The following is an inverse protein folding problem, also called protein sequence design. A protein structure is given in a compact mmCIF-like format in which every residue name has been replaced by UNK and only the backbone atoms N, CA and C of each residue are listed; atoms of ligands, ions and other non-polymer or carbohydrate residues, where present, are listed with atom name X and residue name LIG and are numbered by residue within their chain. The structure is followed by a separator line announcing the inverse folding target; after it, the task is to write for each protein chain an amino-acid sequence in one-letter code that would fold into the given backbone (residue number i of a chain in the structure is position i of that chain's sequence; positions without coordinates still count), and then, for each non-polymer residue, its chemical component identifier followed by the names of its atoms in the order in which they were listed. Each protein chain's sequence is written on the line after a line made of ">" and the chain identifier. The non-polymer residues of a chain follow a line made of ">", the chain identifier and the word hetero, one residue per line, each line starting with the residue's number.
data_IF_954057911726
#
_entry.id   IF_954057911726
#
_cell.length_a   1.000
_cell.length_b   1.000
_cell.length_c   1.000
_cell.angle_alpha   90.00
_cell.angle_beta   90.00
_cell.angle_gamma   90.00
#
_symmetry.space_group_name_H-M   'P 1'
#
loop_
_entity.id
_entity.type
_entity.pdbx_description
1 polymer ?
#
# COMPACT_ATOMS: atom_id res chain seq x y z
N UNK A 1 72.11 -3.40 -31.27
CA UNK A 1 70.84 -2.36 -30.49
C UNK A 1 69.62 -2.35 -31.45
N UNK A 2 69.88 -2.07 -32.87
CA UNK A 2 68.92 -1.60 -33.92
C UNK A 2 67.84 -3.28 -33.68
N UNK A 3 68.36 -4.29 -33.56
CA UNK A 3 67.47 -5.60 -33.95
C UNK A 3 66.90 -5.77 -32.70
N UNK A 4 66.96 -5.49 -31.82
CA UNK A 4 66.01 -5.35 -30.50
C UNK A 4 64.53 -4.39 -30.43
N UNK A 5 65.03 -3.34 -31.23
CA UNK A 5 63.62 -2.08 -31.80
C UNK A 5 62.78 -2.89 -32.73
N UNK A 6 63.11 -3.81 -33.68
CA UNK A 6 62.30 -4.23 -34.97
C UNK A 6 61.39 -5.45 -34.46
N UNK A 7 61.97 -6.18 -33.40
CA UNK A 7 61.18 -7.12 -33.06
C UNK A 7 60.51 -6.46 -31.91
N UNK A 8 60.47 -5.49 -31.04
CA UNK A 8 59.40 -4.70 -30.46
C UNK A 8 58.38 -4.26 -31.19
N UNK A 9 58.70 -3.52 -32.24
CA UNK A 9 57.30 -2.97 -33.03
C UNK A 9 56.42 -3.64 -33.95
N UNK A 10 56.90 -5.10 -34.06
CA UNK A 10 56.54 -6.18 -35.03
C UNK A 10 55.90 -7.09 -34.24
N UNK A 11 56.00 -6.85 -32.89
CA UNK A 11 55.05 -7.67 -31.86
C UNK A 11 53.98 -6.72 -31.40
N UNK A 12 54.33 -5.41 -31.30
CA UNK A 12 53.19 -4.52 -31.47
C UNK A 12 52.07 -4.03 -32.22
N UNK A 13 52.43 -4.38 -33.65
CA UNK A 13 52.04 -4.04 -35.14
C UNK A 13 50.96 -5.48 -34.93
N UNK A 14 51.62 -6.31 -34.47
CA UNK A 14 51.03 -7.93 -34.52
C UNK A 14 49.86 -7.53 -33.62
N UNK A 15 50.07 -7.25 -32.22
CA UNK A 15 48.89 -7.20 -31.51
C UNK A 15 48.60 -6.23 -31.44
N UNK A 16 48.12 -4.86 -32.40
CA UNK A 16 47.04 -4.47 -32.44
C UNK A 16 46.18 -4.94 -33.84
N UNK A 17 46.89 -5.99 -35.06
CA UNK A 17 46.40 -6.99 -35.84
C UNK A 17 45.36 -7.92 -35.26
N UNK A 18 45.68 -8.50 -33.86
CA UNK A 18 45.11 -9.34 -33.26
C UNK A 18 43.76 -8.67 -32.69
N UNK A 19 43.82 -7.44 -32.32
CA UNK A 19 42.75 -6.58 -31.45
C UNK A 19 41.59 -6.11 -32.63
N UNK A 20 41.60 -6.38 -33.42
CA UNK A 20 40.52 -6.12 -34.53
C UNK A 20 39.84 -7.01 -34.30
N UNK A 21 39.20 -7.83 -33.08
CA UNK A 21 38.14 -8.38 -32.97
C UNK A 21 36.89 -7.66 -33.89
N UNK A 22 35.77 -8.23 -34.62
CA UNK A 22 34.99 -8.30 -35.55
C UNK A 22 34.04 -7.32 -35.08
N UNK A 23 33.93 -6.26 -35.47
CA UNK A 23 32.90 -5.11 -34.90
C UNK A 23 31.77 -6.07 -35.75
N UNK A 24 31.00 -7.14 -35.05
CA UNK A 24 29.58 -7.56 -35.70
C UNK A 24 28.62 -6.56 -36.21
N UNK A 25 28.66 -5.77 -36.17
CA UNK A 25 27.25 -4.94 -36.91
C UNK A 25 26.08 -5.59 -36.97
N UNK A 26 25.35 -5.53 -36.64
CA UNK A 26 23.92 -6.01 -35.78
C UNK A 26 23.91 -7.34 -36.82
N UNK A 27 23.56 -8.61 -36.16
CA UNK A 27 23.13 -9.88 -36.94
C UNK A 27 22.01 -9.62 -37.18
N UNK A 28 21.54 -9.25 -38.49
CA UNK A 28 20.14 -9.28 -38.98
C UNK A 28 19.72 -10.99 -39.31
N UNK A 29 19.32 -11.37 -37.94
CA UNK A 29 18.43 -12.56 -38.23
C UNK A 29 17.64 -12.93 -39.18
N UNK A 30 17.67 -12.23 -40.20
CA UNK A 30 16.74 -12.27 -41.22
C UNK A 30 17.58 -11.95 -42.79
N UNK A 31 17.40 -12.58 -43.44
CA UNK A 31 17.80 -12.68 -44.71
C UNK A 31 17.08 -11.75 -45.28
N UNK A 32 17.77 -10.72 -46.94
CA UNK A 32 17.17 -9.92 -47.98
C UNK A 32 15.63 -10.30 -48.12
N UNK A 33 15.57 -11.43 -48.25
CA UNK A 33 14.19 -12.52 -48.55
C UNK A 33 13.40 -13.09 -48.13
N UNK A 34 13.37 -12.57 -46.56
CA UNK A 34 12.99 -13.68 -45.44
C UNK A 34 11.69 -12.49 -45.58
N UNK A 35 10.54 -13.40 -45.56
CA UNK A 35 9.20 -13.25 -45.20
C UNK A 35 8.95 -12.98 -43.65
N UNK A 36 8.68 -11.60 -42.78
CA UNK A 36 8.19 -11.92 -41.53
C UNK A 36 6.76 -11.40 -41.56
N UNK A 37 6.33 -12.49 -40.89
CA UNK A 37 4.76 -12.32 -40.47
C UNK A 37 4.68 -11.28 -38.97
N UNK A 38 3.94 -9.85 -39.59
CA UNK A 38 3.76 -9.05 -38.25
C UNK A 38 2.43 -8.86 -37.96
N UNK A 39 1.69 -8.51 -36.96
CA UNK A 39 0.36 -7.95 -36.24
C UNK A 39 0.03 -6.47 -37.46
N UNK A 40 -0.92 -6.74 -38.14
CA UNK A 40 -1.39 -5.61 -38.28
C UNK A 40 -2.81 -4.97 -38.05
N UNK A 41 -2.89 -3.57 -37.63
CA UNK A 41 -3.77 -2.50 -37.54
C UNK A 41 -4.42 -1.84 -38.74
N UNK A 42 -5.74 -1.65 -39.31
CA UNK A 42 -6.16 -0.83 -39.84
C UNK A 42 -6.37 0.16 -38.76
N UNK A 43 -5.86 1.28 -39.77
CA UNK A 43 -6.12 3.05 -39.70
C UNK A 43 -6.27 3.52 -40.36
N UNK A 44 -7.37 4.60 -40.17
CA UNK A 44 -8.08 5.08 -41.57
C UNK A 44 -7.89 5.02 -43.12
N UNK A 45 -8.14 3.02 -43.12
CA UNK A 45 -8.40 2.60 -44.65
C UNK A 45 -7.02 2.01 -44.98
N UNK A 46 -5.91 2.64 -43.97
CA UNK A 46 -4.40 1.73 -44.06
C UNK A 46 -4.58 1.09 -43.36
N UNK A 47 -3.60 -0.36 -43.75
CA UNK A 47 -2.91 -1.16 -42.93
C UNK A 47 -1.62 -0.89 -42.45
N UNK A 48 -1.45 -0.72 -41.54
CA UNK A 48 -0.02 -0.74 -40.84
C UNK A 48 0.80 -1.76 -39.91
N UNK A 49 1.46 -2.09 -39.92
CA UNK A 49 2.30 -2.90 -38.92
C UNK A 49 2.00 -2.67 -37.52
N UNK A 50 1.45 -3.61 -36.82
CA UNK A 50 1.55 -3.26 -34.82
C UNK A 50 2.33 -3.55 -34.52
N UNK A 51 3.43 -2.95 -33.96
CA UNK A 51 5.25 -3.26 -33.26
C UNK A 51 4.59 -2.92 -32.03
N UNK A 52 5.11 -4.11 -31.22
CA UNK A 52 5.02 -3.65 -29.49
C UNK A 52 6.15 -3.32 -28.97
N UNK A 53 6.32 -2.20 -29.24
CA UNK A 53 7.49 -1.75 -28.33
C UNK A 53 7.86 -2.10 -26.76
N UNK A 54 9.33 -2.61 -26.61
CA UNK A 54 9.92 -3.13 -25.16
C UNK A 54 9.49 -1.45 -24.27
N UNK A 55 9.56 -2.11 -22.98
CA UNK A 55 9.24 -0.94 -21.57
C UNK A 55 10.22 -0.11 -21.99
N UNK A 56 10.20 1.37 -21.76
CA UNK A 56 11.20 1.93 -21.38
C UNK A 56 11.33 2.54 -20.01
N UNK A 57 12.18 2.23 -19.30
CA UNK A 57 12.25 2.29 -18.08
C UNK A 57 13.26 3.97 -17.82
N UNK A 58 12.54 5.51 -17.44
CA UNK A 58 13.31 6.56 -17.26
C UNK A 58 13.17 6.72 -16.04
N UNK A 59 14.77 6.88 -15.48
CA UNK A 59 15.71 6.55 -14.43
C UNK A 59 15.68 8.53 -14.18
N UNK A 60 14.85 9.33 -13.35
CA UNK A 60 15.37 10.84 -12.95
C UNK A 60 15.61 10.40 -11.76
N UNK A 61 16.84 11.60 -11.29
CA UNK A 61 17.51 11.61 -10.11
C UNK A 61 16.27 12.53 -9.80
N UNK A 62 15.79 12.06 -8.60
CA UNK A 62 15.74 13.40 -7.74
C UNK A 62 15.66 13.86 -6.76
N UNK A 63 15.66 15.18 -6.74
CA UNK A 63 16.44 16.30 -5.75
C UNK A 63 15.97 16.06 -3.93
N UNK A 64 16.26 16.84 -3.59
CA UNK A 64 15.98 16.51 -1.63
C UNK A 64 14.84 16.88 -1.90
N UNK A 65 14.09 17.65 -2.14
CA UNK A 65 12.34 17.72 -1.42
C UNK A 65 11.55 16.62 -1.87
N UNK A 66 12.00 16.04 -3.21
CA UNK A 66 10.93 14.99 -4.26
C UNK A 66 11.46 13.56 -3.54
N UNK A 67 12.91 13.44 -2.67
CA UNK A 67 12.98 12.03 -2.06
C UNK A 67 12.57 12.74 -0.50
N UNK A 68 12.19 13.33 0.00
CA UNK A 68 11.31 13.78 1.04
C UNK A 68 9.86 13.14 0.88
N UNK A 69 9.71 13.97 0.28
CA UNK A 69 7.84 13.35 -0.26
C UNK A 69 7.87 12.11 -0.40
N UNK A 70 8.24 11.80 -1.55
CA UNK A 70 8.46 10.36 -1.82
C UNK A 70 8.87 9.29 -0.63
N UNK A 71 9.46 10.02 0.27
CA UNK A 71 9.79 9.05 1.48
C UNK A 71 8.63 9.14 2.74
N UNK A 72 7.94 9.92 2.56
CA UNK A 72 6.23 9.99 3.38
C UNK A 72 5.40 9.13 2.87
N UNK A 73 5.54 9.81 1.06
CA UNK A 73 4.14 8.65 0.84
C UNK A 73 4.39 7.36 0.88
N UNK A 74 5.53 7.16 0.95
CA UNK A 74 6.19 5.42 0.83
C UNK A 74 5.80 5.32 2.09
N UNK A 75 5.90 5.90 3.86
CA UNK A 75 5.87 6.03 5.18
C UNK A 75 4.50 5.39 4.94
N UNK A 76 3.31 6.24 4.41
CA UNK A 76 1.92 6.70 4.58
C UNK A 76 1.40 4.92 3.50
N UNK A 77 1.85 4.83 2.62
CA UNK A 77 1.67 3.67 2.14
C UNK A 77 1.43 2.37 2.87
N UNK A 78 2.79 2.40 3.16
CA UNK A 78 3.47 1.11 4.33
C UNK A 78 2.38 1.34 5.17
N UNK A 79 2.21 2.07 6.15
CA UNK A 79 1.77 2.25 7.00
C UNK A 79 0.34 1.68 7.17
N UNK A 80 -0.88 2.38 5.86
CA UNK A 80 -2.23 1.47 5.41
C UNK A 80 -2.25 0.29 5.24
N UNK A 81 -0.68 -0.31 4.40
CA UNK A 81 -0.80 -1.92 4.03
C UNK A 81 -0.65 -2.64 5.11
N UNK A 82 -0.04 -2.09 6.37
CA UNK A 82 0.29 -2.63 7.62
C UNK A 82 -1.05 -2.72 8.59
N UNK A 83 -1.77 -1.66 8.52
CA UNK A 83 -2.87 -1.50 9.14
C UNK A 83 -3.94 -1.92 8.93
N UNK A 84 -4.31 -1.71 7.64
CA UNK A 84 -5.61 -1.71 7.23
C UNK A 84 -6.69 -3.24 7.33
N UNK A 85 -5.82 -4.64 7.30
CA UNK A 85 -6.80 -5.59 7.62
C UNK A 85 -7.06 -5.86 9.13
N UNK A 86 -6.27 -4.98 9.86
CA UNK A 86 -6.86 -4.74 11.17
C UNK A 86 -8.10 -3.87 11.74
N UNK A 87 -7.77 -2.64 11.02
CA UNK A 87 -8.45 -1.65 10.99
C UNK A 87 -10.07 -2.43 10.26
N UNK A 88 -10.15 -3.06 9.30
CA UNK A 88 -11.23 -3.91 8.38
C UNK A 88 -11.86 -4.90 9.57
N UNK A 89 -11.17 -5.69 10.47
CA UNK A 89 -11.48 -6.59 11.40
C UNK A 89 -11.88 -6.19 12.42
N UNK A 90 -11.21 -4.75 13.40
CA UNK A 90 -12.29 -4.09 13.78
C UNK A 90 -13.56 -3.28 13.47
N UNK A 91 -13.48 -2.75 12.38
CA UNK A 91 -15.12 -2.63 11.77
C UNK A 91 -16.06 -3.35 11.17
N UNK A 92 -15.64 -5.16 10.96
CA UNK A 92 -16.75 -5.95 11.13
C UNK A 92 -17.13 -6.34 12.24
N UNK A 93 -16.43 -6.59 13.23
CA UNK A 93 -16.53 -6.93 14.68
C UNK A 93 -17.50 -5.84 15.43
N UNK A 94 -17.18 -4.50 14.99
CA UNK A 94 -17.63 -3.22 15.76
C UNK A 94 -19.66 -3.34 14.64
N UNK A 95 -19.59 -3.58 13.69
CA UNK A 95 -20.67 -3.60 12.86
C UNK A 95 -21.23 -4.20 13.30
N UNK A 96 -20.65 -5.57 13.49
CA UNK A 96 -22.01 -6.81 14.39
C UNK A 96 -22.07 -6.19 15.95
N UNK A 97 -21.15 -5.58 16.05
CA UNK A 97 -21.81 -5.36 17.82
C UNK A 97 -23.27 -4.43 17.79
N UNK A 98 -22.59 -3.43 16.94
CA UNK A 98 -24.04 -2.41 16.54
C UNK A 98 -25.06 -2.69 16.07
N UNK A 99 -25.24 -3.90 15.49
CA UNK A 99 -26.25 -4.61 14.77
C UNK A 99 -27.09 -5.30 15.98
N UNK A 100 -26.72 -6.34 16.69
CA UNK A 100 -26.71 -6.34 17.64
C UNK A 100 -27.53 -6.11 18.89
N UNK A 101 -26.77 -4.89 19.42
CA UNK A 101 -26.91 -3.58 20.35
C UNK A 101 -28.26 -2.99 20.12
N UNK A 102 -28.91 -3.10 18.91
CA UNK A 102 -30.07 -2.24 18.37
C UNK A 102 -31.44 -3.47 19.02
N UNK A 103 -31.16 -4.31 18.60
CA UNK A 103 -32.30 -5.38 19.25
C UNK A 103 -32.34 -5.44 20.79
N UNK A 104 -31.13 -4.82 21.57
CA UNK A 104 -31.09 -5.17 22.94
C UNK A 104 -31.20 -4.25 23.46
N UNK A 105 -32.77 -3.68 24.57
CA UNK A 105 -33.58 -2.97 24.97
C UNK A 105 -32.63 -2.52 26.76
N UNK A 106 -32.35 -3.98 27.27
CA UNK A 106 -31.82 -3.72 28.45
C UNK A 106 -30.55 -3.18 28.37
N UNK A 107 -30.46 -2.24 29.57
CA UNK A 107 -28.64 -2.03 29.72
C UNK A 107 -28.07 -2.78 30.66
N UNK A 108 -28.42 -3.81 31.32
CA UNK A 108 -27.32 -4.90 31.87
C UNK A 108 -26.93 -5.72 30.63
N UNK A 109 -27.78 -5.86 30.05
CA UNK A 109 -27.85 -6.96 28.55
C UNK A 109 -26.50 -6.50 27.42
N UNK A 110 -27.05 -5.01 27.50
CA UNK A 110 -26.20 -4.59 26.19
C UNK A 110 -24.57 -4.50 27.41
N UNK A 111 -24.48 -4.22 28.27
CA UNK A 111 -23.17 -4.08 29.14
C UNK A 111 -22.26 -6.04 29.02
N UNK A 112 -23.17 -6.64 29.37
CA UNK A 112 -22.97 -7.94 29.48
C UNK A 112 -22.20 -8.43 27.91
N UNK A 113 -23.18 -8.24 26.96
CA UNK A 113 -22.93 -8.59 25.68
C UNK A 113 -21.60 -7.89 24.90
N UNK A 114 -21.41 -6.45 25.57
CA UNK A 114 -20.24 -5.67 25.09
C UNK A 114 -19.24 -6.25 25.64
N UNK A 115 -19.13 -6.93 26.98
CA UNK A 115 -17.83 -7.51 27.94
C UNK A 115 -17.35 -8.73 27.46
N UNK A 116 -18.75 -9.62 26.93
CA UNK A 116 -18.31 -10.71 26.16
C UNK A 116 -17.12 -10.35 24.93
N UNK A 117 -17.69 -9.42 23.76
CA UNK A 117 -17.11 -9.13 22.69
C UNK A 117 -15.56 -8.79 22.78
N UNK A 118 -15.33 -7.95 23.84
CA UNK A 118 -14.01 -7.22 24.54
C UNK A 118 -13.43 -8.47 24.61
N UNK A 119 -13.53 -9.57 24.95
CA UNK A 119 -12.52 -10.51 25.36
C UNK A 119 -12.11 -10.51 23.63
N UNK A 120 -12.89 -10.76 22.89
CA UNK A 120 -12.61 -11.54 21.58
C UNK A 120 -11.54 -10.79 20.98
N UNK A 121 -12.02 -8.63 21.31
CA UNK A 121 -11.14 -7.71 20.62
C UNK A 121 -9.94 -7.52 21.36
N UNK A 122 -9.72 -8.23 22.32
CA UNK A 122 -8.52 -8.14 23.50
C UNK A 122 -7.67 -8.85 22.39
N UNK A 123 -7.60 -10.40 22.75
CA UNK A 123 -7.39 -11.82 21.96
C UNK A 123 -6.56 -11.20 20.48
N UNK A 124 -7.46 -10.72 19.54
CA UNK A 124 -6.99 -10.51 18.37
C UNK A 124 -5.95 -9.31 17.96
N UNK A 125 -5.83 -8.24 18.98
CA UNK A 125 -5.97 -6.92 19.08
C UNK A 125 -4.46 -6.89 19.70
N UNK A 126 -4.05 -7.71 20.68
CA UNK A 126 -3.44 -7.00 21.86
C UNK A 126 -1.70 -6.78 21.28
N UNK A 127 -1.47 -8.23 20.63
CA UNK A 127 -0.41 -8.55 20.28
C UNK A 127 -0.20 -7.63 18.87
N UNK A 128 -0.82 -7.69 17.75
CA UNK A 128 -0.51 -6.50 17.00
C UNK A 128 -0.23 -5.28 17.10
N UNK A 129 -1.39 -4.64 18.14
CA UNK A 129 -1.16 -3.09 18.14
C UNK A 129 0.14 -3.01 19.12
N UNK A 130 0.59 -3.92 19.79
CA UNK A 130 1.90 -3.27 20.72
C UNK A 130 2.75 -3.71 20.06
N UNK A 131 3.14 -4.30 18.96
CA UNK A 131 4.17 -4.09 17.82
C UNK A 131 3.84 -2.72 16.32
N UNK A 132 2.88 -1.88 16.45
CA UNK A 132 2.68 -1.22 15.66
C UNK A 132 3.84 -0.12 16.36
N UNK A 133 4.44 0.91 14.92
CA UNK A 133 4.68 2.00 15.27
C UNK A 133 3.51 3.40 15.84
N UNK A 134 3.97 4.17 16.87
CA UNK A 134 3.26 5.64 16.57
C UNK A 134 2.76 5.88 15.72
N UNK A 135 3.26 6.12 14.47
CA UNK A 135 2.88 6.72 13.57
C UNK A 135 1.71 5.70 12.59
N UNK A 136 1.89 4.52 12.74
CA UNK A 136 1.14 3.39 12.46
C UNK A 136 0.16 3.25 12.70
N UNK A 137 -0.06 3.26 14.55
CA UNK A 137 -1.62 3.67 15.06
C UNK A 137 -2.32 4.51 14.79
N UNK A 138 -1.78 5.77 14.60
CA UNK A 138 -2.30 7.05 14.03
C UNK A 138 -3.30 6.53 12.99
N UNK A 139 -2.64 6.28 12.13
CA UNK A 139 -2.83 5.66 10.68
C UNK A 139 -4.51 4.35 10.88
N UNK A 140 -3.96 3.58 11.45
CA UNK A 140 -4.98 2.45 12.12
C UNK A 140 -6.31 2.95 12.65
N UNK A 141 -6.05 4.34 13.33
CA UNK A 141 -7.58 4.83 14.15
C UNK A 141 -8.02 5.60 12.88
N UNK A 142 -7.26 6.40 12.10
CA UNK A 142 -8.56 6.83 10.92
C UNK A 142 -8.92 5.74 10.11
N UNK A 143 -8.57 4.61 10.03
CA UNK A 143 -8.83 3.77 8.94
C UNK A 143 -9.83 2.99 9.74
N UNK A 144 -10.03 2.62 11.62
CA UNK A 144 -11.11 2.02 12.18
C UNK A 144 -11.83 3.14 12.10
N UNK A 145 -12.04 4.42 12.08
CA UNK A 145 -13.14 6.07 11.80
C UNK A 145 -14.02 5.48 10.50
N UNK A 146 -12.71 5.21 9.20
CA UNK A 146 -13.24 5.19 8.44
C UNK A 146 -14.52 3.81 7.76
N UNK A 147 -14.11 2.53 8.46
CA UNK A 147 -14.53 1.55 8.33
C UNK A 147 -15.53 1.48 9.30
N UNK A 148 -15.79 1.69 10.13
CA UNK A 148 -17.48 2.02 11.15
C UNK A 148 -17.74 3.21 11.35
N UNK A 149 -17.60 4.35 10.47
CA UNK A 149 -18.42 5.62 10.55
C UNK A 149 -18.25 6.53 11.67
N UNK A 150 -17.66 5.86 12.98
CA UNK A 150 -17.97 6.46 14.23
C UNK A 150 -16.69 7.04 14.67
N UNK A 151 -16.46 7.85 15.05
CA UNK A 151 -15.37 8.46 15.71
C UNK A 151 -14.38 6.80 16.73
N UNK A 152 -13.42 6.70 16.42
CA UNK A 152 -12.56 5.99 17.75
C UNK A 152 -12.96 6.45 19.20
N UNK A 153 -13.03 8.06 19.43
CA UNK A 153 -12.99 8.35 20.56
C UNK A 153 -14.38 7.91 21.27
N UNK A 154 -15.34 7.89 20.37
CA UNK A 154 -16.65 7.51 20.94
C UNK A 154 -17.16 6.06 21.07
N UNK A 155 -16.27 5.34 20.38
CA UNK A 155 -16.40 3.73 20.50
C UNK A 155 -15.81 3.71 21.78
N UNK A 156 -14.53 4.47 22.43
CA UNK A 156 -13.62 4.32 23.30
C UNK A 156 -14.56 4.59 24.40
N UNK A 157 -14.98 5.95 24.42
CA UNK A 157 -16.15 6.52 25.18
C UNK A 157 -17.01 5.73 26.11
N UNK A 158 -17.73 5.00 25.32
CA UNK A 158 -19.37 4.04 25.28
C UNK A 158 -18.59 2.70 25.68
N UNK A 159 -17.33 2.26 25.29
CA UNK A 159 -16.87 1.13 26.52
C UNK A 159 -15.51 1.29 27.64
N UNK A 160 -15.85 2.74 27.85
CA UNK A 160 -14.99 3.19 28.94
C UNK A 160 -15.61 2.32 30.63
N UNK A 161 -15.36 1.54 30.75
CA UNK A 161 -14.96 0.48 32.13
C UNK A 161 -15.22 -0.74 31.71
N UNK A 162 -14.88 -1.08 30.43
CA UNK A 162 -14.88 -2.50 30.15
C UNK A 162 -13.53 -2.55 29.43
N UNK A 163 -12.75 -1.72 29.33
CA UNK A 163 -11.36 -1.89 28.73
C UNK A 163 -10.41 -2.11 29.78
N UNK A 164 -9.53 -3.26 29.54
CA UNK A 164 -8.24 -3.14 30.37
C UNK A 164 -6.99 -1.95 30.38
N UNK A 165 -6.59 -1.51 31.62
CA UNK A 165 -5.76 -0.14 31.61
C UNK A 165 -5.04 -0.15 31.11
N UNK A 166 -4.18 -1.56 30.31
CA UNK A 166 -3.17 -1.85 29.79
C UNK A 166 -3.77 -1.25 27.89
N UNK A 167 -4.73 -1.81 27.53
CA UNK A 167 -5.04 -1.57 26.06
C UNK A 167 -5.27 -0.30 26.11
N UNK A 168 -6.04 0.14 27.07
CA UNK A 168 -6.71 1.82 27.69
C UNK A 168 -5.67 2.66 26.99
N UNK A 169 -3.97 2.35 28.01
CA UNK A 169 -2.80 3.14 27.84
C UNK A 169 -2.50 3.04 26.57
N UNK A 170 -2.12 2.18 26.06
CA UNK A 170 -1.95 1.69 24.71
C UNK A 170 -2.56 2.65 23.20
N UNK A 171 -3.78 2.54 23.72
CA UNK A 171 -4.90 3.33 22.89
C UNK A 171 -4.64 4.94 22.95
N UNK A 172 -4.63 5.04 24.55
CA UNK A 172 -4.17 6.47 24.81
C UNK A 172 -3.31 6.92 24.55
N UNK A 173 -2.08 6.31 24.49
CA UNK A 173 -0.64 6.44 23.75
C UNK A 173 -0.86 7.12 22.51
N UNK A 174 -1.23 6.23 21.25
CA UNK A 174 -1.37 6.47 19.81
C UNK A 174 -2.39 8.13 19.79
N UNK A 175 -3.08 8.02 20.81
CA UNK A 175 -4.59 8.97 20.63
C UNK A 175 -3.87 10.16 21.43
N UNK A 176 -3.09 10.69 21.83
CA UNK A 176 -2.52 11.93 21.95
C UNK A 176 -2.63 13.00 21.37
N UNK A 177 -2.80 12.97 20.21
CA UNK A 177 -2.75 14.41 19.58
C UNK A 177 -4.65 14.58 18.51
N UNK A 178 -5.06 13.46 17.83
CA UNK A 178 -6.01 13.75 16.96
C UNK A 178 -7.00 13.03 17.08
N UNK A 179 -7.51 12.73 17.88
CA UNK A 179 -8.74 11.09 18.06
C UNK A 179 -9.97 12.48 17.58
N UNK A 180 -10.59 13.56 17.84
CA UNK A 180 -11.49 14.02 17.67
C UNK A 180 -11.74 14.15 15.71
N UNK A 181 -10.64 13.61 15.13
CA UNK A 181 -10.83 14.25 13.56
C UNK A 181 -11.77 12.97 12.92
N UNK A 182 -12.35 13.22 12.44
CA UNK A 182 -13.24 12.55 11.57
C UNK A 182 -12.72 11.87 10.21
N UNK A 183 -12.86 10.96 9.60
CA UNK A 183 -12.36 10.73 8.28
C UNK A 183 -12.92 11.21 7.13
N UNK A 184 -12.15 12.09 6.21
CA UNK A 184 -12.04 12.57 5.00
C UNK A 184 -11.67 11.85 3.85
N UNK A 185 -11.92 10.80 2.99
CA UNK A 185 -11.32 10.39 2.11
C UNK A 185 -11.60 11.18 0.81
N UNK A 186 -12.71 12.41 1.13
CA UNK A 186 -12.72 13.56 0.10
C UNK A 186 -11.05 14.45 -0.14
N UNK A 187 -11.52 14.78 0.90
CA UNK A 187 -10.63 16.27 1.48
C UNK A 187 -8.84 15.66 2.29
N UNK A 188 -9.08 15.30 3.08
CA UNK A 188 -7.49 15.33 4.03
C UNK A 188 -7.11 14.12 3.91
N UNK A 189 -7.45 13.48 3.51
CA UNK A 189 -7.52 11.92 3.72
C UNK A 189 -7.30 11.05 2.63
N UNK A 190 -7.58 11.84 0.84
CA UNK A 190 -7.34 11.06 0.20
C UNK A 190 -6.98 10.12 -0.12
N UNK A 191 -4.82 10.84 -0.16
CA UNK A 191 -3.90 9.57 -0.18
C UNK A 191 -4.48 8.12 0.59
N UNK A 192 -4.69 8.27 1.80
CA UNK A 192 -4.72 7.08 2.39
C UNK A 192 -5.93 6.70 1.45
N UNK A 193 -7.35 6.76 1.13
CA UNK A 193 -8.27 6.47 0.32
C UNK A 193 -7.70 5.35 -0.71
N UNK A 194 -6.94 6.12 -1.56
CA UNK A 194 -6.45 5.56 -2.65
C UNK A 194 -5.31 4.27 -2.14
N UNK A 195 -4.51 4.13 -1.02
CA UNK A 195 -4.03 3.30 -0.44
C UNK A 195 -5.11 2.06 -0.06
N UNK A 196 -6.14 2.89 0.80
CA UNK A 196 -7.08 1.61 1.03
C UNK A 196 -7.90 0.77 -0.10
N UNK A 197 -7.93 1.77 -1.53
CA UNK A 197 -8.57 0.82 -2.44
C UNK A 197 -7.59 0.19 -3.11
N UNK A 198 -6.56 0.54 -3.02
CA UNK A 198 -5.28 -0.32 -3.51
C UNK A 198 -4.81 -2.09 -2.80
N UNK A 199 -5.24 -1.85 -1.55
CA UNK A 199 -5.01 -2.78 -0.44
C UNK A 199 -6.60 -3.96 -0.70
N UNK A 200 -7.17 -3.33 -1.02
CA UNK A 200 -8.38 -3.88 -1.29
C UNK A 200 -8.76 -4.70 -2.64
N UNK A 201 -8.04 -4.22 -3.20
CA UNK A 201 -7.88 -4.97 -4.92
C UNK A 201 -7.05 -5.67 -4.90
N UNK A 202 -5.69 -5.33 -4.20
CA UNK A 202 -4.52 -6.85 -4.10
C UNK A 202 -5.16 -7.58 -3.37
N UNK A 203 -6.12 -7.56 -2.30
CA UNK A 203 -6.79 -8.91 -1.17
C UNK A 203 -8.31 -9.17 -1.48
N UNK A 204 -8.79 -8.93 -2.72
CA UNK A 204 -9.95 -8.72 -2.81
C UNK A 204 -11.32 -8.61 -2.15
N UNK A 205 -10.73 -7.26 -0.98
CA UNK A 205 -12.05 -7.05 0.04
C UNK A 205 -12.85 -6.09 -0.61
N UNK A 206 -14.11 -6.59 0.07
CA UNK A 206 -14.78 -5.70 -0.19
C UNK A 206 -14.96 -4.15 0.74
N UNK A 207 -15.38 -3.11 0.26
CA UNK A 207 -15.36 -1.81 0.85
C UNK A 207 -16.72 -2.37 1.53
N UNK A 208 -16.61 -2.05 3.17
CA UNK A 208 -17.45 -2.60 4.15
C UNK A 208 -17.50 -0.78 5.03
N UNK A 209 -17.36 -0.14 4.25
CA UNK A 209 -17.12 1.35 5.05
C UNK A 209 -18.65 2.12 5.23
N UNK A 210 -19.88 1.18 4.32
CA UNK A 210 -20.96 2.13 4.62
C UNK A 210 -21.23 1.35 5.86
N UNK A 211 -21.88 2.59 6.98
CA UNK A 211 -22.60 2.24 8.02
C UNK A 211 -23.94 1.27 7.80
N UNK A 212 -24.19 0.31 8.10
CA UNK A 212 -25.57 -0.43 7.79
C UNK A 212 -26.30 0.35 8.98
N UNK A 213 -26.15 0.94 10.14
CA UNK A 213 -26.88 1.53 10.99
C UNK A 213 -26.11 2.35 11.97
N UNK A 214 -26.46 3.86 11.39
CA UNK A 214 -26.59 4.94 12.86
C UNK A 214 -27.01 4.53 13.62
N UNK A 215 -26.50 4.39 14.68
CA UNK A 215 -27.09 4.15 16.42
C UNK A 215 -27.46 6.02 16.52
N UNK A 216 -28.57 6.28 16.58
CA UNK A 216 -29.18 7.26 17.05
C UNK A 216 -28.24 7.38 18.46
N UNK A 217 -27.54 8.03 18.95
CA UNK A 217 -27.53 8.52 20.42
C UNK A 217 -29.04 9.06 21.13
N UNK A 218 -29.29 7.89 21.67
CA UNK A 218 -30.77 8.49 22.87
C UNK A 218 -30.15 8.54 23.96
#
# INVERSE_FOLDING_TARGET
>A
MYRTIYISNLLTALWMLAGISELYGQDSRYGTNDTIVSRAIVYNGDTIELKTLENVYLYIRLNEAQMSDRAKYNRLRNAVYVTYPYARRAGIIMNDINVKLVNISSKPERKKYIQSREKELKKEFTVPLTNLSVYQGKVLMKLINRETGNNCYEILKEYKGSVNARLYQTVAFFFNSNLKQAYDGQKDDQLVEKFVKEVQRMHGYQDISKPMVKISAM
#
